data_IF_334973060341
#
_entry.id   IF_334973060341
#
_cell.length_a   1.000
_cell.length_b   1.000
_cell.length_c   1.000
_cell.angle_alpha   90.00
_cell.angle_beta   90.00
_cell.angle_gamma   90.00
#
_symmetry.space_group_name_H-M   'P 1'
#
loop_
_entity.id
_entity.type
_entity.pdbx_description
1 polymer ?
#
# COMPACT_ATOMS: atom_id res chain seq x y z
N UNK A 1 -1.26 -49.86 38.74
CA UNK A 1 -2.32 -48.67 39.07
C UNK A 1 -1.34 -47.79 39.82
N UNK A 2 -1.43 -46.55 38.91
CA UNK A 2 -1.70 -45.06 39.22
C UNK A 2 -0.67 -44.55 39.99
N UNK A 3 -0.50 -43.56 40.18
CA UNK A 3 0.16 -42.41 38.99
C UNK A 3 0.86 -41.30 39.40
N UNK A 4 2.11 -41.07 38.01
CA UNK A 4 2.83 -39.59 38.39
C UNK A 4 2.31 -38.34 38.69
N UNK A 5 2.83 -37.86 39.47
CA UNK A 5 2.92 -36.43 40.32
C UNK A 5 4.42 -35.76 40.37
N UNK A 6 4.22 -35.41 38.94
CA UNK A 6 5.90 -34.67 39.11
C UNK A 6 5.14 -33.04 39.25
N UNK A 7 5.15 -32.48 40.35
CA UNK A 7 4.68 -30.52 40.95
C UNK A 7 6.11 -30.34 39.96
N UNK A 8 5.73 -29.55 38.41
CA UNK A 8 6.90 -28.73 38.52
C UNK A 8 6.59 -27.35 38.35
N UNK A 9 6.48 -26.70 38.83
CA UNK A 9 6.15 -25.31 39.54
C UNK A 9 5.42 -24.22 38.68
N UNK A 10 4.14 -23.45 39.24
CA UNK A 10 4.07 -21.98 38.45
C UNK A 10 5.17 -20.82 38.65
N UNK A 11 5.77 -21.05 36.67
CA UNK A 11 6.91 -19.68 37.08
C UNK A 11 5.96 -18.70 35.99
N UNK A 12 5.28 -17.62 36.88
CA UNK A 12 4.41 -16.96 36.10
C UNK A 12 5.05 -15.76 35.04
N UNK A 13 4.78 -16.23 33.98
CA UNK A 13 5.88 -15.32 33.02
C UNK A 13 4.51 -14.46 32.46
N UNK A 14 4.24 -13.26 33.30
CA UNK A 14 3.98 -11.79 32.91
C UNK A 14 4.74 -11.29 32.00
N UNK A 15 4.05 -11.69 30.64
CA UNK A 15 4.60 -11.03 29.48
C UNK A 15 3.66 -9.71 29.84
N UNK A 16 4.34 -8.90 30.45
CA UNK A 16 3.58 -7.48 30.25
C UNK A 16 4.36 -6.93 28.71
N UNK A 17 3.35 -6.26 27.89
CA UNK A 17 3.50 -5.16 27.08
C UNK A 17 5.09 -5.09 26.09
N UNK A 18 4.58 -6.03 25.10
CA UNK A 18 4.95 -5.69 24.03
C UNK A 18 4.08 -4.63 23.15
N UNK A 19 3.69 -3.49 23.62
CA UNK A 19 3.25 -2.47 22.88
C UNK A 19 4.21 -2.19 21.88
N UNK A 20 4.34 -2.89 20.99
CA UNK A 20 4.97 -2.90 19.72
C UNK A 20 4.81 -0.82 19.08
N UNK A 21 5.94 -0.83 19.59
CA UNK A 21 5.66 1.03 18.20
C UNK A 21 5.74 0.41 17.43
N UNK A 22 4.18 0.34 16.89
CA UNK A 22 3.74 0.59 15.48
C UNK A 22 4.58 1.81 15.12
N UNK A 23 6.11 1.50 14.03
CA UNK A 23 6.41 2.33 13.14
C UNK A 23 5.35 2.54 11.96
N UNK A 24 4.67 3.46 12.24
CA UNK A 24 3.91 3.71 11.20
C UNK A 24 4.97 4.14 10.04
N UNK A 25 4.51 3.22 8.45
CA UNK A 25 5.40 3.92 7.63
C UNK A 25 5.04 5.34 7.29
N UNK A 26 5.53 6.06 7.58
CA UNK A 26 5.32 7.98 7.13
C UNK A 26 5.68 8.42 5.76
N UNK A 27 6.62 7.54 5.21
CA UNK A 27 6.98 8.03 3.18
C UNK A 27 7.67 6.79 3.38
N UNK A 28 7.21 6.63 1.94
CA UNK A 28 7.89 5.50 1.29
C UNK A 28 9.70 5.83 0.89
N UNK A 29 10.60 5.08 1.25
CA UNK A 29 12.19 5.09 0.83
C UNK A 29 12.18 3.70 -0.48
N UNK A 30 13.44 4.74 -1.10
CA UNK A 30 14.32 4.27 -2.26
C UNK A 30 14.58 2.25 -1.80
N UNK A 31 14.52 2.15 -0.58
CA UNK A 31 14.83 0.66 -0.31
C UNK A 31 13.77 -0.02 -0.03
N UNK A 32 12.62 0.54 0.08
CA UNK A 32 11.03 -0.80 0.18
C UNK A 32 10.85 -0.58 -1.09
N UNK A 33 11.27 -0.30 -2.01
CA UNK A 33 11.00 0.06 -3.75
C UNK A 33 11.61 -1.63 -4.51
N UNK A 34 10.85 -2.57 -4.47
CA UNK A 34 11.55 -3.91 -5.16
C UNK A 34 10.87 -4.58 -6.64
N UNK A 35 9.72 -3.69 -6.74
CA UNK A 35 8.47 -3.67 -7.68
C UNK A 35 7.75 -2.32 -7.75
N UNK A 36 6.72 -2.20 -8.54
CA UNK A 36 5.97 -1.16 -8.12
C UNK A 36 5.25 -1.23 -6.67
N UNK A 37 5.08 0.24 -5.90
CA UNK A 37 5.18 0.42 -5.23
C UNK A 37 4.10 1.69 -4.26
N UNK A 38 3.06 1.02 -3.55
CA UNK A 38 1.81 2.50 -3.46
C UNK A 38 1.82 2.41 -2.09
N UNK A 39 2.29 3.77 -1.39
CA UNK A 39 1.57 3.87 0.00
C UNK A 39 0.66 5.04 0.05
N UNK A 40 -0.07 4.54 0.15
CA UNK A 40 -1.04 5.68 1.00
C UNK A 40 -1.18 6.42 2.46
N UNK A 41 -1.18 7.42 2.66
CA UNK A 41 -0.84 7.85 3.81
C UNK A 41 -1.88 8.43 4.73
N UNK A 42 -1.49 8.61 6.18
CA UNK A 42 -3.11 9.40 6.59
C UNK A 42 -3.73 10.63 6.58
N UNK A 43 -2.52 11.05 5.94
CA UNK A 43 -2.99 12.07 5.25
C UNK A 43 -3.89 12.64 4.34
N UNK A 44 -4.01 11.29 3.58
CA UNK A 44 -4.81 11.04 2.01
C UNK A 44 -3.82 11.37 0.72
N UNK A 45 -2.74 11.13 1.36
CA UNK A 45 -2.02 11.73 0.42
C UNK A 45 -1.07 9.99 -0.52
N UNK A 46 -0.63 10.14 -1.31
CA UNK A 46 -0.36 8.64 -2.00
C UNK A 46 1.01 8.72 -2.26
N UNK A 47 1.82 8.35 -2.17
CA UNK A 47 3.07 8.23 -2.61
C UNK A 47 3.66 6.64 -3.54
N UNK A 48 3.62 7.22 -4.59
CA UNK A 48 4.08 6.26 -5.58
C UNK A 48 5.86 5.53 -5.79
N UNK A 49 6.12 4.41 -5.84
CA UNK A 49 7.31 3.63 -5.92
C UNK A 49 7.90 3.17 -7.54
N UNK A 50 8.42 3.57 -8.04
CA UNK A 50 8.13 3.45 -9.91
C UNK A 50 9.66 2.36 -9.78
N UNK A 51 9.87 0.87 -9.70
CA UNK A 51 10.94 0.17 -10.45
C UNK A 51 11.24 0.03 -11.55
N UNK A 52 11.93 0.05 -12.03
CA UNK A 52 12.14 -0.45 -13.79
C UNK A 52 14.31 -0.90 -13.87
N UNK A 53 14.19 -1.93 -14.00
CA UNK A 53 15.31 -2.79 -14.48
C UNK A 53 15.70 -2.89 -16.18
N UNK A 54 16.90 -1.98 -16.23
CA UNK A 54 17.26 -1.93 -18.12
C UNK A 54 18.62 -2.81 -17.74
N UNK A 55 19.19 -3.22 -19.11
CA UNK A 55 19.92 -4.23 -19.31
C UNK A 55 21.24 -3.57 -19.66
N UNK A 56 20.89 -2.51 -20.57
CA UNK A 56 22.03 -1.26 -20.78
C UNK A 56 21.72 -0.14 -20.33
N UNK A 57 22.65 0.96 -20.44
CA UNK A 57 22.29 2.43 -19.19
C UNK A 57 21.39 3.77 -20.44
N UNK A 58 20.62 2.68 -20.77
CA UNK A 58 19.54 3.55 -21.86
C UNK A 58 19.08 5.31 -21.42
N UNK A 59 19.66 5.53 -20.19
CA UNK A 59 19.02 6.55 -19.32
C UNK A 59 20.02 7.17 -18.52
N UNK A 60 20.39 8.00 -18.96
CA UNK A 60 21.19 9.21 -17.70
C UNK A 60 20.00 9.73 -16.90
N UNK A 61 20.71 9.84 -15.40
CA UNK A 61 19.42 9.97 -14.16
C UNK A 61 19.49 11.63 -14.89
N UNK A 62 19.53 12.73 -14.68
CA UNK A 62 19.35 13.96 -14.89
C UNK A 62 18.63 13.58 -16.28
N UNK A 63 19.32 13.33 -17.49
CA UNK A 63 17.97 13.29 -18.76
C UNK A 63 16.26 12.55 -17.81
N UNK A 64 16.64 11.22 -17.58
CA UNK A 64 15.44 10.80 -17.19
C UNK A 64 14.42 11.84 -15.82
N UNK A 65 14.92 12.48 -15.05
CA UNK A 65 14.65 13.33 -14.29
C UNK A 65 13.78 14.40 -14.52
N UNK A 66 14.66 15.06 -15.92
CA UNK A 66 13.92 16.39 -16.23
C UNK A 66 12.73 15.85 -17.05
N UNK A 67 13.02 14.28 -17.84
CA UNK A 67 11.54 13.93 -18.65
C UNK A 67 10.30 13.69 -17.75
N UNK A 68 10.51 13.17 -16.19
CA UNK A 68 9.55 12.93 -15.41
C UNK A 68 8.89 14.61 -14.59
N UNK A 69 9.84 15.26 -14.57
CA UNK A 69 9.55 16.53 -14.39
C UNK A 69 8.99 17.54 -15.32
N UNK A 70 9.39 17.29 -16.18
CA UNK A 70 8.18 17.75 -17.70
C UNK A 70 7.00 17.44 -17.78
N UNK A 71 6.91 15.67 -17.37
CA UNK A 71 5.61 15.18 -17.24
C UNK A 71 4.84 15.96 -16.30
N UNK A 72 5.30 16.05 -15.15
CA UNK A 72 4.92 16.27 -13.71
C UNK A 72 4.62 17.32 -13.92
N UNK A 73 5.14 18.57 -14.44
CA UNK A 73 4.47 19.92 -14.62
C UNK A 73 3.73 20.61 -15.64
N UNK A 74 3.74 19.50 -16.50
CA UNK A 74 2.54 19.75 -17.75
C UNK A 74 1.12 18.94 -16.86
N UNK A 75 1.36 18.28 -16.07
CA UNK A 75 -0.23 17.68 -15.39
C UNK A 75 -0.20 18.45 -14.21
N UNK A 76 0.35 18.97 -13.37
CA UNK A 76 0.04 19.92 -12.33
C UNK A 76 -0.15 21.60 -13.65
N UNK A 77 -0.12 21.77 -14.28
CA UNK A 77 -0.81 23.23 -15.30
C UNK A 77 -2.54 22.62 -15.65
N UNK A 78 -2.12 21.42 -15.61
CA UNK A 78 -3.47 21.02 -16.57
C UNK A 78 -4.70 20.72 -15.27
N UNK A 79 -4.29 20.15 -14.24
CA UNK A 79 -4.79 20.50 -12.88
C UNK A 79 -5.09 22.23 -12.11
N UNK A 80 -4.06 23.21 -12.35
CA UNK A 80 -4.18 24.55 -12.50
C UNK A 80 -3.89 24.98 -10.61
N UNK A 81 -2.93 23.47 -10.31
CA UNK A 81 -2.23 23.73 -9.14
C UNK A 81 -0.97 22.20 -8.70
N UNK A 82 0.15 22.63 -7.75
CA UNK A 82 1.45 21.76 -7.74
C UNK A 82 1.08 20.37 -6.62
N UNK A 83 0.10 19.69 -7.65
CA UNK A 83 -0.76 18.58 -6.36
C UNK A 83 0.21 17.03 -6.74
N UNK A 84 1.04 17.12 -7.58
CA UNK A 84 1.89 16.05 -7.47
C UNK A 84 3.80 16.49 -7.59
N UNK A 85 4.69 15.29 -7.22
CA UNK A 85 5.78 16.22 -6.92
C UNK A 85 6.03 14.44 -6.83
N UNK A 86 7.76 15.07 -7.95
CA UNK A 86 8.89 13.78 -8.07
C UNK A 86 9.98 14.03 -6.50
N UNK A 87 9.90 13.45 -5.77
CA UNK A 87 10.44 13.50 -4.32
C UNK A 87 11.90 12.81 -4.70
N UNK A 88 12.31 11.79 -5.51
CA UNK A 88 13.25 11.29 -5.47
C UNK A 88 13.49 10.65 -6.75
N UNK A 89 14.80 10.61 -7.85
CA UNK A 89 15.20 9.50 -8.69
C UNK A 89 16.61 9.27 -8.22
N UNK A 90 17.01 7.67 -8.66
CA UNK A 90 17.75 7.24 -8.69
C UNK A 90 18.08 6.07 -9.76
N UNK A 91 19.18 5.94 -10.35
CA UNK A 91 19.54 5.03 -11.13
C UNK A 91 20.83 4.06 -10.09
N UNK A 92 20.50 2.71 -9.94
CA UNK A 92 21.66 2.31 -9.17
C UNK A 92 21.94 1.23 -10.13
N UNK A 93 23.00 0.44 -9.70
CA UNK A 93 23.77 -0.28 -10.85
C UNK A 93 23.93 -1.61 -9.63
N UNK A 94 22.99 -2.63 -10.65
CA UNK A 94 23.20 -4.17 -9.89
C UNK A 94 23.65 -5.33 -10.90
N UNK A 95 25.01 -5.33 -10.77
CA UNK A 95 25.59 -6.57 -11.69
C UNK A 95 25.88 -5.54 -13.00
N UNK A 96 25.16 -6.23 -14.15
CA UNK A 96 24.97 -5.98 -15.78
C UNK A 96 23.61 -5.06 -15.85
N UNK A 97 22.94 -4.71 -14.98
CA UNK A 97 21.67 -3.90 -14.83
C UNK A 97 21.71 -2.70 -14.22
N UNK A 98 20.95 -1.75 -14.63
CA UNK A 98 20.79 -1.01 -14.12
C UNK A 98 19.26 -0.66 -14.11
N UNK A 99 19.01 -0.26 -12.11
CA UNK A 99 17.49 -0.20 -11.89
C UNK A 99 17.21 1.48 -11.59
N UNK A 100 16.52 1.94 -12.48
CA UNK A 100 15.62 3.28 -12.05
C UNK A 100 14.37 3.04 -10.83
N UNK A 101 14.96 3.58 -9.82
CA UNK A 101 13.62 4.36 -8.60
C UNK A 101 13.31 5.28 -8.85
N UNK A 102 12.20 5.78 -8.58
CA UNK A 102 11.37 7.09 -8.47
C UNK A 102 10.33 7.16 -7.27
N UNK A 103 10.36 8.10 -6.56
CA UNK A 103 9.49 7.90 -5.38
C UNK A 103 8.34 9.79 -6.15
N UNK A 104 7.48 9.27 -6.02
CA UNK A 104 6.25 10.67 -6.41
C UNK A 104 5.13 10.63 -5.70
N UNK A 105 5.03 11.82 -5.15
CA UNK A 105 3.82 11.83 -4.32
C UNK A 105 2.92 12.64 -4.96
N UNK A 106 1.26 12.07 -4.39
CA UNK A 106 0.26 12.84 -5.22
C UNK A 106 -0.43 13.50 -4.25
N UNK A 107 -1.35 14.22 -4.03
CA UNK A 107 -2.28 14.79 -3.27
C UNK A 107 -3.15 13.70 -2.43
N UNK A 108 -3.68 13.09 -3.58
CA UNK A 108 -4.81 12.48 -3.37
C UNK A 108 -4.63 10.94 -4.50
N UNK A 109 -5.71 9.93 -3.96
CA UNK A 109 -5.54 9.01 -4.82
C UNK A 109 -6.25 8.90 -6.24
N UNK A 110 -6.80 9.90 -6.33
CA UNK A 110 -7.53 10.52 -7.73
C UNK A 110 -6.85 11.07 -8.71
N UNK A 111 -5.71 11.89 -7.99
CA UNK A 111 -4.49 12.10 -8.61
C UNK A 111 -3.35 11.19 -9.29
N UNK A 112 -2.93 10.48 -8.31
CA UNK A 112 -2.35 9.44 -8.65
C UNK A 112 -3.27 8.15 -9.65
N UNK A 113 -4.59 7.72 -9.53
CA UNK A 113 -5.21 7.41 -10.79
C UNK A 113 -5.13 8.06 -12.31
N UNK A 114 -5.15 9.41 -12.43
CA UNK A 114 -5.39 10.02 -13.26
C UNK A 114 -4.11 10.43 -14.31
N UNK A 115 -2.89 11.05 -13.49
CA UNK A 115 -1.71 10.92 -13.50
C UNK A 115 -0.55 9.47 -14.81
N UNK A 116 -1.76 8.41 -14.03
CA UNK A 116 -1.09 6.71 -13.94
C UNK A 116 -1.51 6.25 -15.07
N UNK A 117 -2.85 6.72 -15.52
CA UNK A 117 -3.96 6.16 -16.07
C UNK A 117 -4.35 4.86 -16.10
N UNK A 118 -4.64 4.62 -14.43
CA UNK A 118 -4.72 3.81 -13.71
C UNK A 118 -6.22 3.54 -13.63
N UNK A 119 -7.23 2.48 -13.15
CA UNK A 119 -8.26 2.06 -11.89
C UNK A 119 -7.41 2.25 -10.53
N UNK A 120 -7.93 3.41 -9.79
CA UNK A 120 -7.53 3.10 -8.80
C UNK A 120 -8.26 4.22 -7.51
N UNK A 121 -9.24 3.90 -6.76
CA UNK A 121 -10.20 4.64 -6.45
C UNK A 121 -9.92 4.65 -4.29
N UNK A 122 -10.19 5.73 -3.81
CA UNK A 122 -10.41 5.84 -1.80
C UNK A 122 -11.53 5.97 -1.69
N UNK A 123 -11.98 5.64 -0.58
CA UNK A 123 -13.31 5.74 -0.42
C UNK A 123 -13.79 5.65 1.56
N UNK A 124 -14.15 6.77 1.55
CA UNK A 124 -14.77 6.33 3.33
C UNK A 124 -15.88 4.92 2.99
N UNK A 125 -16.48 4.09 3.91
CA UNK A 125 -16.61 3.07 4.48
C UNK A 125 -18.47 3.50 3.37
N UNK A 126 -19.19 4.31 3.55
CA UNK A 126 -20.66 5.07 3.11
C UNK A 126 -20.62 5.13 1.51
N UNK A 127 -19.25 5.82 0.96
CA UNK A 127 -19.19 5.70 -0.28
C UNK A 127 -19.12 4.59 -1.07
N UNK A 128 -18.54 3.77 -0.62
CA UNK A 128 -17.98 1.96 -1.28
C UNK A 128 -19.32 1.54 -0.73
N UNK A 129 -20.52 1.63 -0.15
CA UNK A 129 -21.53 1.03 -0.12
C UNK A 129 -22.48 1.63 -0.71
N UNK A 130 -22.11 3.20 -1.79
CA UNK A 130 -23.09 3.30 -2.44
C UNK A 130 -22.91 3.06 -4.16
N UNK A 131 -21.54 3.01 -3.72
CA UNK A 131 -20.83 2.73 -5.14
C UNK A 131 -21.04 1.17 -5.32
N UNK A 132 -21.26 0.30 -4.25
CA UNK A 132 -21.41 -1.36 -4.56
C UNK A 132 -19.79 -1.90 -4.79
N UNK A 133 -19.00 -1.19 -4.37
CA UNK A 133 -17.25 -1.62 -4.67
C UNK A 133 -16.90 -2.62 -3.71
N UNK A 134 -17.74 -3.06 -2.87
CA UNK A 134 -18.03 -4.27 -1.72
C UNK A 134 -17.88 -5.55 -2.26
N UNK A 135 -16.99 -6.50 -2.21
CA UNK A 135 -17.67 -7.51 -2.63
C UNK A 135 -18.45 -8.60 -1.31
N UNK A 136 -19.64 -8.97 -1.81
CA UNK A 136 -20.01 -9.93 -1.16
C UNK A 136 -19.47 -10.76 0.37
N UNK A 137 -18.48 -11.20 -0.32
CA UNK A 137 -17.34 -12.20 0.80
C UNK A 137 -16.02 -11.60 1.05
N UNK A 138 -15.28 -11.33 1.64
CA UNK A 138 -14.54 -10.63 2.10
C UNK A 138 -13.04 -11.81 2.97
N UNK A 139 -11.94 -11.44 3.21
CA UNK A 139 -11.27 -12.46 4.24
C UNK A 139 -10.76 -11.65 5.29
N UNK A 140 -10.51 -11.62 5.96
CA UNK A 140 -10.14 -10.95 7.70
C UNK A 140 -8.75 -11.17 7.89
N UNK A 141 -7.83 -9.59 7.95
CA UNK A 141 -6.48 -10.14 7.41
C UNK A 141 -5.97 -10.57 8.76
N UNK A 142 -6.87 -10.96 9.92
CA UNK A 142 -6.30 -10.81 11.24
C UNK A 142 -5.84 -12.49 11.46
N UNK A 143 -6.63 -13.42 10.57
CA UNK A 143 -6.99 -15.27 10.71
C UNK A 143 -7.39 -15.36 9.27
N UNK A 144 -6.91 -15.08 8.59
CA UNK A 144 -7.61 -15.47 7.33
C UNK A 144 -8.92 -15.73 7.11
N UNK A 145 -9.57 -16.12 8.47
CA UNK A 145 -11.59 -16.12 7.95
C UNK A 145 -11.94 -15.78 7.39
N UNK A 146 -13.37 -16.08 6.72
CA UNK A 146 -14.10 -15.06 5.61
C UNK A 146 -15.23 -14.38 6.83
N UNK A 147 -15.78 -13.20 6.12
CA UNK A 147 -16.12 -12.42 6.61
C UNK A 147 -17.57 -11.66 5.85
N UNK A 148 -18.77 -11.58 6.08
CA UNK A 148 -19.57 -11.04 4.94
C UNK A 148 -19.09 -9.41 5.33
N UNK A 149 -19.99 -8.97 3.79
CA UNK A 149 -19.62 -7.33 3.86
C UNK A 149 -20.70 -6.79 4.37
N UNK A 150 -21.85 -7.04 5.21
CA UNK A 150 -22.82 -6.53 5.81
C UNK A 150 -21.77 -6.46 7.45
N UNK A 151 -21.04 -7.19 7.68
CA UNK A 151 -20.05 -6.85 9.04
C UNK A 151 -18.89 -6.01 8.49
N UNK A 152 -18.50 -6.33 7.68
CA UNK A 152 -17.62 -5.36 7.29
C UNK A 152 -17.82 -3.79 7.57
N UNK A 153 -19.69 -3.57 6.53
CA UNK A 153 -19.69 -2.04 6.92
C UNK A 153 -20.53 -1.68 7.89
N UNK A 154 -20.42 -2.50 8.71
CA UNK A 154 -20.99 -2.30 9.97
C UNK A 154 -20.21 -1.44 11.10
N UNK A 155 -18.67 -1.41 10.54
CA UNK A 155 -17.85 -0.64 10.88
C UNK A 155 -17.36 0.70 9.60
N UNK A 156 -18.13 1.49 10.42
CA UNK A 156 -17.82 3.18 9.31
C UNK A 156 -16.68 3.95 9.66
N UNK A 157 -15.76 3.52 10.69
CA UNK A 157 -14.22 4.57 10.67
C UNK A 157 -13.40 3.90 9.51
N UNK A 158 -14.10 2.63 8.84
CA UNK A 158 -12.55 2.38 7.83
C UNK A 158 -12.82 3.30 6.50
N UNK A 159 -11.46 2.90 5.56
CA UNK A 159 -11.73 3.33 4.21
C UNK A 159 -11.31 2.07 3.47
N UNK A 160 -12.08 2.31 2.30
CA UNK A 160 -11.87 0.93 1.00
C UNK A 160 -11.18 1.30 0.17
N UNK A 161 -10.01 0.83 -0.02
CA UNK A 161 -9.40 1.46 -1.56
C UNK A 161 -9.82 0.38 -2.65
N UNK A 162 -9.83 0.51 -3.66
CA UNK A 162 -9.93 -0.66 -4.63
C UNK A 162 -9.09 -0.11 -5.61
N UNK A 163 -8.35 -0.89 -6.21
CA UNK A 163 -7.54 -0.68 -7.52
C UNK A 163 -6.94 -2.08 -8.32
N UNK A 164 -6.04 -1.42 -9.19
CA UNK A 164 -6.20 -2.82 -10.29
C UNK A 164 -4.81 -2.43 -10.65
N UNK A 165 -3.89 -2.90 -10.07
CA UNK A 165 -2.15 -2.70 -11.00
C UNK A 165 -1.27 -3.90 -10.09
N UNK A 166 -0.15 -4.04 -10.37
CA UNK A 166 0.39 -5.48 -9.74
C UNK A 166 1.55 -4.48 -8.84
N UNK A 167 1.35 -4.87 -7.82
CA UNK A 167 2.70 -4.11 -6.89
C UNK A 167 1.84 -4.51 -5.40
N UNK A 168 3.12 -4.18 -5.02
CA UNK A 168 3.03 -3.92 -3.27
C UNK A 168 1.81 -2.65 -2.57
N UNK A 169 1.17 -2.70 -1.78
CA UNK A 169 0.18 -1.54 -1.80
C UNK A 169 0.49 -1.78 0.05
N UNK A 170 0.63 -0.35 0.64
CA UNK A 170 1.57 -0.11 2.07
C UNK A 170 0.30 0.94 2.92
N UNK A 171 0.00 1.15 3.84
CA UNK A 171 -1.31 1.92 4.32
C UNK A 171 -0.13 1.91 5.66
N UNK A 172 -0.70 2.90 5.94
CA UNK A 172 -0.08 3.05 7.46
C UNK A 172 -0.50 2.38 8.61
N UNK A 173 -1.56 1.73 8.70
CA UNK A 173 -1.86 1.08 10.02
C UNK A 173 -2.55 -0.42 9.26
N UNK A 174 -2.50 -1.03 10.18
CA UNK A 174 -3.36 -2.50 9.49
C UNK A 174 -4.13 -2.47 8.86
N UNK A 175 -4.17 -3.67 8.09
CA UNK A 175 -5.37 -3.62 7.21
C UNK A 175 -5.80 -4.68 8.01
N UNK A 176 -7.36 -4.30 7.36
CA UNK A 176 -8.81 -4.99 8.39
C UNK A 176 -9.79 -6.11 7.55
N UNK A 177 -9.85 -6.32 5.93
CA UNK A 177 -10.23 -6.59 5.06
C UNK A 177 -9.49 -6.69 4.05
N UNK A 178 -9.85 -7.62 3.44
CA UNK A 178 -9.16 -7.88 1.50
C UNK A 178 -10.02 -8.95 0.81
N UNK A 179 -9.81 -8.36 -0.55
CA UNK A 179 -10.23 -9.58 -1.63
C UNK A 179 -9.35 -9.12 -2.54
N UNK A 180 -8.87 -10.16 -3.26
CA UNK A 180 -7.70 -10.38 -4.73
C UNK A 180 -6.27 -9.55 -4.41
N UNK A 181 -6.54 -10.24 -3.00
CA UNK A 181 -4.75 -9.95 -2.24
C UNK A 181 -4.14 -10.53 -1.44
N UNK A 182 -2.81 -11.07 -1.58
CA UNK A 182 -1.79 -11.50 -0.77
C UNK A 182 -1.55 -10.40 0.40
N UNK A 183 -1.78 -10.78 1.40
CA UNK A 183 -1.11 -10.10 2.89
C UNK A 183 -0.22 -10.46 3.65
N UNK A 184 1.43 -9.54 2.97
CA UNK A 184 2.49 -10.00 3.27
C UNK A 184 2.92 -9.56 4.00
N UNK A 185 2.42 -8.59 5.07
CA UNK A 185 2.54 -7.71 6.43
C UNK A 185 0.92 -7.17 6.85
N UNK A 186 1.10 -7.10 8.22
CA UNK A 186 -0.10 -6.66 8.76
C UNK A 186 -0.78 -5.19 8.27
N UNK A 187 0.34 -4.45 7.38
CA UNK A 187 0.12 -3.15 6.94
C UNK A 187 0.14 -2.82 5.65
N UNK A 188 1.21 -4.26 4.66
CA UNK A 188 1.38 -4.13 3.25
C UNK A 188 0.69 -5.64 2.50
N UNK A 189 0.20 -5.40 1.39
CA UNK A 189 -0.65 -6.35 0.60
C UNK A 189 -0.14 -6.10 -0.70
N UNK A 190 0.16 -7.80 -1.27
CA UNK A 190 0.95 -7.35 -2.79
C UNK A 190 -0.62 -7.65 -4.07
N UNK A 191 -0.81 -6.93 -4.98
CA UNK A 191 -1.88 -7.43 -5.87
C UNK A 191 -1.21 -7.58 -7.41
N UNK A 192 -1.75 -8.45 -8.09
CA UNK A 192 -1.62 -9.40 -9.21
C UNK A 192 -1.72 -8.15 -10.28
N UNK A 193 -2.64 -7.25 -10.13
CA UNK A 193 -3.13 -6.44 -11.78
C UNK A 193 -4.36 -7.61 -12.62
N UNK A 194 -4.49 -8.21 -11.87
CA UNK A 194 -5.36 -9.57 -12.94
C UNK A 194 -6.72 -9.13 -12.79
N UNK A 195 -7.09 -9.23 -11.14
CA UNK A 195 -7.94 -8.79 -10.74
C UNK A 195 -7.95 -6.92 -9.87
N UNK A 196 -9.33 -6.87 -9.60
CA UNK A 196 -9.55 -5.50 -9.21
C UNK A 196 -9.30 -6.07 -7.31
N UNK A 197 -8.49 -4.90 -7.10
CA UNK A 197 -8.46 -5.45 -5.34
C UNK A 197 -9.01 -5.17 -4.39
N UNK A 198 -10.06 -5.39 -3.41
CA UNK A 198 -10.62 -4.44 -3.04
C UNK A 198 -10.29 -4.66 -0.95
N UNK A 199 -9.33 -3.43 -0.43
CA UNK A 199 -8.60 -3.39 0.73
C UNK A 199 -9.48 -2.68 1.58
N UNK A 200 -9.88 -3.49 3.04
CA UNK A 200 -10.16 -2.01 3.57
C UNK A 200 -9.37 -2.10 5.08
N UNK A 201 -9.26 -0.78 5.89
CA UNK A 201 -8.24 -0.43 6.42
C UNK A 201 -8.22 0.81 7.09
N UNK A 202 -8.22 0.79 8.66
CA UNK A 202 -8.07 2.34 9.15
C UNK A 202 -7.72 3.41 8.25
N UNK A 203 -8.27 4.07 9.17
CA UNK A 203 -7.67 5.90 8.80
C UNK A 203 -7.68 6.61 9.87
N UNK A 204 -6.79 6.56 10.84
CA UNK A 204 -6.28 7.06 12.03
C UNK A 204 -8.14 7.07 12.75
#
# INVERSE_FOLDING_TARGET
MKRKALMVGLCICLMLAATGCKSRVHSLKLADIKDETVLLRSDGSVQSGAYEAFDEPYYDEDDLKAFMESAINTFNEEQGEECVKLNKLKIEENGTKHIAKAIVTYDNMKLYSAMNNIEAASYSMEEAKEAGVLPEIMTVAADGSRVSQKEVTDNTEYKVLVIQIKGDIMFPDAVKYYSNVMLLAPNTVETTGEEQAVIVYKNK
#
